data_IF_495677021569
#
_entry.id   IF_495677021569
#
_cell.length_a   1.000
_cell.length_b   1.000
_cell.length_c   1.000
_cell.angle_alpha   90.00
_cell.angle_beta   90.00
_cell.angle_gamma   90.00
#
_symmetry.space_group_name_H-M   'P 1'
#
loop_
_entity.id
_entity.type
_entity.pdbx_description
1 polymer ?
#
# COMPACT_ATOMS: atom_id res chain seq x y z
N UNK A 1 12.89 4.56 -10.82
CA UNK A 1 11.81 4.37 -10.19
C UNK A 1 11.93 5.25 -8.40
N UNK A 2 11.19 6.16 -7.94
CA UNK A 2 11.47 7.11 -7.61
C UNK A 2 10.94 6.81 -5.94
N UNK A 3 11.82 6.97 -4.62
CA UNK A 3 11.57 6.60 -3.78
C UNK A 3 10.19 7.04 -3.08
N UNK A 4 9.01 6.31 -2.32
CA UNK A 4 7.99 6.07 -2.11
C UNK A 4 8.15 7.56 -0.50
N UNK A 5 7.96 8.31 -0.67
CA UNK A 5 8.04 9.28 0.40
C UNK A 5 7.03 9.77 0.69
N UNK A 6 6.61 9.44 2.30
CA UNK A 6 5.39 10.14 2.84
C UNK A 6 4.60 8.73 3.14
N UNK A 7 4.60 8.01 2.44
CA UNK A 7 3.24 6.99 2.44
C UNK A 7 3.74 5.39 3.67
N UNK A 8 4.10 5.69 3.75
CA UNK A 8 4.80 4.63 5.52
C UNK A 8 3.56 3.99 6.19
N UNK A 9 2.75 4.74 6.22
CA UNK A 9 1.37 4.67 7.63
C UNK A 9 0.18 3.61 6.48
N UNK A 10 0.06 4.08 4.66
CA UNK A 10 -0.29 3.08 4.23
C UNK A 10 0.08 1.45 3.81
N UNK A 11 1.56 1.74 3.58
CA UNK A 11 2.20 0.52 3.54
C UNK A 11 2.36 -0.46 4.94
N UNK A 12 2.02 -0.05 6.11
CA UNK A 12 1.83 -0.48 7.09
C UNK A 12 0.57 -0.96 6.98
N UNK A 13 -0.45 -0.32 6.99
CA UNK A 13 -1.89 -0.53 7.02
C UNK A 13 -2.06 -1.81 6.11
N UNK A 14 -1.32 -1.50 4.80
CA UNK A 14 -1.56 -3.26 3.79
C UNK A 14 -1.02 -4.02 4.35
N UNK A 15 0.13 -3.87 4.91
CA UNK A 15 0.78 -4.98 5.80
C UNK A 15 -0.04 -5.49 6.68
N UNK A 16 -0.89 -5.00 7.71
CA UNK A 16 -1.56 -5.25 8.98
C UNK A 16 -2.90 -5.90 8.15
N UNK A 17 -3.21 -5.67 7.37
CA UNK A 17 -4.98 -6.03 6.75
C UNK A 17 -4.10 -7.67 5.78
N UNK A 18 -2.96 -8.00 5.59
CA UNK A 18 -2.83 -8.94 4.96
C UNK A 18 -2.34 -9.86 5.80
N UNK A 19 -2.00 -9.56 7.28
CA UNK A 19 -1.51 -10.42 8.02
C UNK A 19 -2.97 -10.87 8.78
N UNK A 20 -4.12 -10.66 8.51
CA UNK A 20 -5.08 -10.58 9.03
C UNK A 20 -5.82 -12.22 9.02
N UNK A 21 -6.68 -12.95 9.75
CA UNK A 21 -7.34 -14.41 9.26
C UNK A 21 -8.23 -14.03 8.19
N UNK A 22 -9.36 -13.11 8.38
CA UNK A 22 -10.27 -12.83 7.79
C UNK A 22 -9.75 -11.52 6.74
N UNK A 23 -11.02 -11.41 5.64
CA UNK A 23 -10.82 -10.23 5.28
C UNK A 23 -9.17 -9.57 4.83
N UNK A 24 -8.27 -10.50 4.24
CA UNK A 24 -6.97 -10.38 4.07
C UNK A 24 -6.48 -9.82 2.86
N UNK A 25 -7.31 -9.67 2.04
CA UNK A 25 -7.41 -8.82 0.78
C UNK A 25 -7.46 -7.26 0.90
N UNK A 26 -6.18 -6.56 0.67
CA UNK A 26 -6.53 -5.04 0.98
C UNK A 26 -6.45 -4.53 -0.40
N UNK A 27 -7.33 -3.35 -0.21
CA UNK A 27 -7.93 -2.82 -1.82
C UNK A 27 -7.72 -1.09 -1.48
N UNK A 28 -6.99 -0.16 -2.22
CA UNK A 28 -6.42 0.48 -2.44
C UNK A 28 -7.70 1.43 -2.91
N UNK A 29 -8.47 2.60 -2.55
CA UNK A 29 -9.17 3.39 -2.87
C UNK A 29 -9.16 4.97 -3.44
N UNK A 30 -9.22 5.60 -4.26
CA UNK A 30 -8.87 6.89 -4.39
C UNK A 30 -9.10 7.22 -5.97
N UNK A 31 -9.31 8.41 -6.20
CA UNK A 31 -8.91 8.98 -7.49
C UNK A 31 -7.75 8.57 -8.01
N UNK A 32 -8.20 8.86 -9.72
CA UNK A 32 -6.78 8.40 -11.22
C UNK A 32 -5.73 9.28 -10.56
N UNK A 33 -4.38 8.49 -10.67
CA UNK A 33 -3.28 9.68 -10.38
C UNK A 33 -2.61 9.73 -8.83
N UNK A 34 -3.38 9.81 -7.89
CA UNK A 34 -3.06 9.91 -6.62
C UNK A 34 -2.23 8.65 -6.19
N UNK A 35 -1.66 8.12 -7.09
CA UNK A 35 -0.01 7.28 -6.15
C UNK A 35 -0.18 5.84 -5.95
N UNK A 36 -1.90 5.43 -6.01
CA UNK A 36 -2.09 3.78 -5.39
C UNK A 36 -0.80 2.98 -5.78
N UNK A 37 -0.54 3.28 -7.15
CA UNK A 37 0.32 1.94 -7.88
C UNK A 37 2.13 2.42 -7.06
N UNK A 38 1.76 2.96 -6.73
CA UNK A 38 3.50 3.82 -5.92
C UNK A 38 3.40 3.40 -4.22
N UNK A 39 2.46 2.79 -3.71
CA UNK A 39 2.04 2.46 -2.55
C UNK A 39 2.64 0.46 -2.56
N UNK A 40 2.05 -0.41 -3.63
CA UNK A 40 1.87 -1.31 -3.93
C UNK A 40 3.38 -1.45 -4.23
N UNK A 41 4.10 -0.30 -4.94
CA UNK A 41 5.90 -0.62 -5.32
C UNK A 41 7.01 -0.19 -4.45
N UNK A 42 6.09 0.59 -3.34
CA UNK A 42 7.22 0.54 -2.34
C UNK A 42 6.68 -0.63 -0.98
N UNK A 43 5.85 -1.57 -1.25
CA UNK A 43 5.79 -2.37 -0.18
C UNK A 43 6.35 -3.82 -1.32
N UNK A 44 6.53 -3.60 -2.40
CA UNK A 44 7.38 -4.80 -3.39
C UNK A 44 8.82 -4.48 -3.47
N UNK A 45 9.57 -3.82 -3.20
CA UNK A 45 11.00 -3.25 -2.71
C UNK A 45 11.33 -3.00 -1.89
N UNK A 46 10.72 -3.59 -0.18
CA UNK A 46 10.76 -3.96 0.92
C UNK A 46 10.63 -5.49 1.03
#
# INVERSE_FOLDING_TARGET
MDPVIGRADEIERVIQVLCRRTKNNPVLLGEAGVGKTAIVEGLARK
#
